data_IF_974684331214
#
_entry.id   IF_974684331214
#
_cell.length_a   1.000
_cell.length_b   1.000
_cell.length_c   1.000
_cell.angle_alpha   90.00
_cell.angle_beta   90.00
_cell.angle_gamma   90.00
#
_symmetry.space_group_name_H-M   'P 1'
#
loop_
_entity.id
_entity.type
_entity.pdbx_description
1 polymer ?
#
# COMPACT_ATOMS: atom_id res chain seq x y z
N UNK A 1 -26.97 13.18 -2.93
CA UNK A 1 -25.52 13.60 -3.83
C UNK A 1 -25.08 13.10 -4.67
N UNK A 2 -24.90 13.19 -5.98
CA UNK A 2 -24.11 13.27 -6.78
C UNK A 2 -22.65 13.26 -6.79
N UNK A 3 -21.52 12.45 -7.07
CA UNK A 3 -20.21 12.79 -6.73
C UNK A 3 -19.94 12.65 -8.17
N UNK A 4 -19.45 12.79 -8.74
CA UNK A 4 -18.70 12.71 -10.42
C UNK A 4 -17.02 12.49 -10.03
N UNK A 5 -16.40 11.53 -10.25
CA UNK A 5 -15.27 11.16 -10.23
C UNK A 5 -14.87 10.88 -12.13
N UNK A 6 -14.09 12.45 -12.47
CA UNK A 6 -14.11 12.34 -14.02
C UNK A 6 -12.29 11.61 -13.92
N UNK A 7 -11.97 10.87 -14.92
CA UNK A 7 -10.79 9.85 -15.26
C UNK A 7 -10.70 9.66 -16.83
N UNK A 8 -9.11 10.39 -16.87
CA UNK A 8 -8.34 9.85 -18.28
C UNK A 8 -7.85 9.58 -18.11
N UNK A 9 -7.12 8.59 -19.10
CA UNK A 9 -5.99 8.04 -19.30
C UNK A 9 -4.46 8.03 -18.78
N UNK A 10 -4.50 9.40 -19.10
CA UNK A 10 -3.01 9.92 -18.67
C UNK A 10 -3.08 10.62 -17.17
N UNK A 11 -4.01 10.37 -16.41
CA UNK A 11 -3.97 10.96 -14.95
C UNK A 11 -2.97 9.48 -14.50
N UNK A 12 -2.19 10.27 -13.52
CA UNK A 12 -1.10 9.84 -12.47
C UNK A 12 -1.77 8.77 -11.68
N UNK A 13 -2.67 8.64 -11.27
CA UNK A 13 -3.63 7.60 -10.93
C UNK A 13 -4.55 6.89 -11.46
N UNK A 14 -4.46 6.03 -11.57
CA UNK A 14 -5.76 5.05 -12.38
C UNK A 14 -7.22 5.47 -11.92
N UNK A 15 -7.99 5.61 -12.73
CA UNK A 15 -9.00 6.13 -12.75
C UNK A 15 -10.30 5.36 -11.84
N UNK A 16 -9.90 3.88 -11.94
CA UNK A 16 -10.58 2.88 -10.92
C UNK A 16 -10.42 2.82 -9.82
N UNK A 17 -8.99 2.81 -9.45
CA UNK A 17 -9.06 3.24 -7.84
C UNK A 17 -9.51 4.57 -7.59
N UNK A 18 -9.22 5.72 -8.20
CA UNK A 18 -10.10 6.77 -7.86
C UNK A 18 -11.44 6.44 -7.37
N UNK A 19 -11.95 5.78 -8.25
CA UNK A 19 -13.53 5.75 -8.44
C UNK A 19 -13.95 4.80 -6.93
N UNK A 20 -13.28 4.29 -6.99
CA UNK A 20 -13.02 2.54 -5.75
C UNK A 20 -13.12 3.54 -4.37
N UNK A 21 -11.82 4.76 -4.40
CA UNK A 21 -11.97 5.02 -3.08
C UNK A 21 -12.98 6.13 -2.84
N UNK A 22 -13.69 6.78 -4.05
CA UNK A 22 -14.67 7.56 -3.47
C UNK A 22 -15.97 6.91 -3.27
N UNK A 23 -16.11 5.91 -3.86
CA UNK A 23 -17.14 5.10 -3.14
C UNK A 23 -17.29 4.68 -2.16
N UNK A 24 -15.75 3.80 -1.42
CA UNK A 24 -15.70 3.55 -0.31
C UNK A 24 -15.94 4.72 0.66
N UNK A 25 -15.34 6.08 0.70
CA UNK A 25 -15.42 7.53 1.46
C UNK A 25 -16.94 8.05 1.20
N UNK A 26 -17.56 7.42 0.36
CA UNK A 26 -19.09 8.11 0.83
C UNK A 26 -19.92 7.10 -0.46
N UNK A 27 -20.46 5.81 1.12
CA UNK A 27 -20.92 4.56 0.64
C UNK A 27 -22.77 5.01 0.48
N UNK A 28 -22.62 6.06 1.34
CA UNK A 28 -24.70 6.63 1.03
C UNK A 28 -24.90 7.66 0.19
N UNK A 29 -24.15 7.62 -0.91
CA UNK A 29 -23.97 8.79 -1.91
C UNK A 29 -23.92 8.69 -3.26
N UNK A 30 -24.24 9.08 -4.22
CA UNK A 30 -24.32 8.51 -5.76
C UNK A 30 -23.26 8.47 -6.55
N UNK A 31 -22.24 7.90 -6.49
CA UNK A 31 -20.56 8.38 -6.98
C UNK A 31 -20.83 7.55 -8.25
N UNK A 32 -20.50 8.44 -9.27
CA UNK A 32 -20.58 8.47 -10.97
C UNK A 32 -18.71 8.12 -11.34
N UNK A 33 -18.87 7.42 -12.19
CA UNK A 33 -17.52 7.11 -13.06
C UNK A 33 -17.11 7.54 -14.36
N UNK A 34 -16.96 8.93 -14.99
CA UNK A 34 -16.99 9.54 -15.66
C UNK A 34 -15.79 9.20 -16.69
N UNK A 35 -15.39 8.46 -17.47
CA UNK A 35 -14.65 8.20 -18.13
C UNK A 35 -14.29 8.25 -19.86
N UNK A 36 -15.48 9.30 -19.67
CA UNK A 36 -15.29 10.13 -21.49
C UNK A 36 -14.03 11.23 -21.52
N UNK A 37 -13.75 11.16 -22.51
CA UNK A 37 -12.49 12.25 -22.59
C UNK A 37 -12.98 13.47 -22.73
N UNK A 38 -13.22 13.84 -21.79
CA UNK A 38 -13.66 15.52 -21.46
C UNK A 38 -12.60 16.38 -21.48
N UNK A 39 -12.62 17.99 -22.23
CA UNK A 39 -12.26 18.75 -22.02
C UNK A 39 -12.11 18.97 -20.61
N UNK A 40 -10.33 19.43 -19.87
CA UNK A 40 -10.48 20.02 -18.72
C UNK A 40 -10.16 21.48 -18.40
N UNK A 41 -10.19 21.93 -19.34
CA UNK A 41 -10.44 23.66 -18.72
C UNK A 41 -11.35 24.39 -19.82
N UNK A 42 -11.57 25.58 -19.79
CA UNK A 42 -12.21 26.27 -20.39
C UNK A 42 -11.68 26.95 -21.98
N UNK A 43 -10.48 27.01 -21.84
CA UNK A 43 -9.59 27.19 -23.50
C UNK A 43 -9.44 25.67 -24.02
N UNK A 44 -9.70 24.83 -23.85
CA UNK A 44 -9.63 23.13 -24.45
C UNK A 44 -10.68 23.28 -25.91
N UNK A 45 -12.15 23.40 -26.00
CA UNK A 45 -12.89 23.48 -26.11
C UNK A 45 -13.77 25.01 -25.83
N UNK A 46 -14.21 24.69 -27.41
CA UNK A 46 -15.38 26.63 -27.53
C UNK A 46 -16.66 26.33 -26.81
N UNK A 47 -17.43 24.68 -26.15
CA UNK A 47 -18.61 24.20 -26.46
C UNK A 47 -18.24 23.19 -25.07
N UNK A 48 -17.30 24.15 -24.00
CA UNK A 48 -16.84 23.09 -22.69
C UNK A 48 -18.09 23.20 -21.71
N UNK A 49 -18.60 24.31 -21.67
CA UNK A 49 -19.69 25.18 -20.91
C UNK A 49 -20.54 24.12 -20.85
N UNK A 50 -21.21 23.74 -22.33
CA UNK A 50 -22.09 23.02 -22.63
C UNK A 50 -22.24 21.53 -22.78
N UNK A 51 -20.39 21.24 -23.19
CA UNK A 51 -20.42 19.77 -22.73
C UNK A 51 -20.63 19.43 -20.95
N UNK A 52 -19.93 20.11 -20.36
CA UNK A 52 -20.19 20.29 -19.22
C UNK A 52 -21.41 19.80 -18.38
N UNK A 53 -22.49 20.57 -19.15
CA UNK A 53 -23.51 20.95 -18.40
C UNK A 53 -24.45 19.78 -18.97
N UNK A 54 -24.58 19.12 -20.08
CA UNK A 54 -24.94 17.52 -20.49
C UNK A 54 -24.33 16.76 -19.53
N UNK A 55 -23.02 16.61 -19.25
CA UNK A 55 -22.50 15.77 -18.54
C UNK A 55 -23.57 15.28 -16.86
N UNK A 56 -23.24 16.73 -16.10
CA UNK A 56 -23.73 16.89 -14.97
C UNK A 56 -25.30 16.46 -14.64
N UNK A 57 -25.94 17.31 -16.05
CA UNK A 57 -27.65 16.88 -16.59
C UNK A 57 -27.84 15.43 -16.27
N UNK A 58 -27.18 14.27 -17.18
CA UNK A 58 -27.27 13.33 -17.59
C UNK A 58 -27.06 12.55 -16.35
N UNK A 59 -26.11 12.50 -15.71
CA UNK A 59 -25.43 11.88 -14.06
C UNK A 59 -26.31 12.33 -13.19
N UNK A 60 -26.31 13.22 -13.20
CA UNK A 60 -27.37 13.79 -11.70
C UNK A 60 -29.13 13.51 -12.13
N UNK A 61 -29.63 12.83 -13.19
CA UNK A 61 -30.78 12.26 -13.30
C UNK A 61 -31.54 13.57 -13.96
N UNK A 62 -31.08 14.93 -14.56
CA UNK A 62 -31.81 16.06 -15.59
C UNK A 62 -31.93 17.14 -14.71
N UNK A 63 -31.60 17.17 -13.51
CA UNK A 63 -31.56 18.12 -12.72
C UNK A 63 -30.28 18.20 -11.24
N UNK A 64 -30.28 19.31 -11.26
CA UNK A 64 -29.01 20.06 -10.61
C UNK A 64 -29.67 21.43 -9.51
N UNK A 65 -29.77 21.13 -8.12
CA UNK A 65 -30.22 22.46 -7.73
C UNK A 65 -29.24 23.17 -6.67
N UNK A 66 -27.80 22.25 -6.75
CA UNK A 66 -26.37 23.26 -6.31
C UNK A 66 -25.30 22.48 -6.74
N UNK A 67 -24.45 23.06 -7.12
CA UNK A 67 -23.18 23.12 -7.10
C UNK A 67 -22.18 23.30 -5.96
N UNK A 68 -21.36 22.05 -5.15
CA UNK A 68 -20.54 22.20 -4.75
C UNK A 68 -19.16 22.24 -4.80
N UNK A 69 -18.36 23.67 -5.41
CA UNK A 69 -17.02 23.38 -5.43
C UNK A 69 -15.83 24.31 -4.32
N UNK A 70 -14.86 23.86 -4.60
CA UNK A 70 -13.33 24.76 -3.67
C UNK A 70 -12.93 25.71 -4.74
N UNK A 71 -13.26 25.76 -6.17
CA UNK A 71 -12.49 26.47 -7.14
C UNK A 71 -13.56 27.37 -8.22
N UNK A 72 -13.06 28.16 -8.37
CA UNK A 72 -14.08 29.55 -9.34
C UNK A 72 -14.46 29.03 -10.76
N UNK A 73 -14.06 27.94 -10.98
CA UNK A 73 -15.33 27.64 -12.26
C UNK A 73 -16.88 26.83 -11.69
N UNK A 74 -17.09 27.02 -10.50
CA UNK A 74 -18.21 25.87 -9.72
C UNK A 74 -18.98 27.16 -9.76
N UNK A 75 -18.98 28.62 -9.51
CA UNK A 75 -19.87 29.61 -10.20
C UNK A 75 -20.60 29.41 -11.57
N UNK A 76 -19.52 29.16 -12.69
CA UNK A 76 -20.16 29.51 -13.63
C UNK A 76 -20.98 28.03 -14.50
N UNK A 77 -20.50 26.76 -13.72
CA UNK A 77 -20.80 26.04 -14.09
C UNK A 77 -22.26 25.82 -13.32
N UNK A 78 -22.89 26.37 -12.07
CA UNK A 78 -24.14 26.40 -11.35
C UNK A 78 -24.91 27.33 -12.10
N UNK A 79 -24.50 28.46 -12.71
CA UNK A 79 -25.39 29.54 -13.66
C UNK A 79 -25.63 28.31 -15.04
N UNK A 80 -24.37 27.82 -16.00
CA UNK A 80 -24.96 27.07 -16.86
C UNK A 80 -26.09 26.07 -16.60
N UNK A 81 -26.12 25.31 -15.78
CA UNK A 81 -26.78 24.38 -14.94
C UNK A 81 -28.59 24.98 -14.03
N UNK A 82 -28.45 26.42 -14.27
CA UNK A 82 -29.52 27.39 -13.37
C UNK A 82 -29.37 26.60 -11.94
N UNK A 83 -28.64 26.56 -11.12
CA UNK A 83 -28.83 25.72 -9.98
C UNK A 83 -27.84 27.13 -9.25
N UNK A 84 -28.11 26.83 -8.02
CA UNK A 84 -27.10 27.71 -6.81
C UNK A 84 -25.91 27.06 -6.39
N UNK A 85 -24.75 28.02 -6.41
CA UNK A 85 -23.04 27.98 -6.14
C UNK A 85 -23.43 27.45 -4.85
N UNK A 86 -22.30 26.86 -4.00
CA UNK A 86 -22.31 26.43 -2.92
C UNK A 86 -20.54 26.52 -2.67
N UNK A 87 -19.82 27.47 -2.25
CA UNK A 87 -18.49 27.90 -2.16
C UNK A 87 -18.10 26.99 -1.09
N UNK A 88 -16.94 25.59 -0.90
CA UNK A 88 -16.70 25.12 0.06
C UNK A 88 -15.03 25.35 0.41
N UNK A 89 -14.78 25.75 1.41
CA UNK A 89 -12.97 25.88 1.87
C UNK A 89 -12.60 26.72 0.33
N UNK A 90 -12.93 27.75 -0.10
CA UNK A 90 -12.18 28.43 -1.99
C UNK A 90 -11.15 28.97 -0.64
N UNK A 91 -10.84 29.68 0.04
CA UNK A 91 -9.31 30.12 0.86
C UNK A 91 -8.60 29.15 1.60
N UNK A 92 -9.32 28.12 1.70
CA UNK A 92 -8.28 26.82 2.02
C UNK A 92 -7.99 27.11 3.65
N UNK A 93 -8.78 27.70 4.46
CA UNK A 93 -9.38 28.03 5.69
C UNK A 93 -8.65 26.85 6.39
N UNK A 94 -10.13 25.58 6.46
CA UNK A 94 -10.16 24.45 7.03
C UNK A 94 -9.22 23.27 6.50
N UNK A 95 -9.22 23.18 5.60
CA UNK A 95 -8.57 22.14 4.69
C UNK A 95 -7.08 22.78 3.80
N UNK A 96 -5.96 23.27 4.66
CA UNK A 96 -4.96 23.89 3.93
C UNK A 96 -3.93 23.15 2.92
N UNK A 97 -4.74 22.49 1.87
CA UNK A 97 -3.90 21.56 0.89
C UNK A 97 -4.83 21.44 -0.33
N UNK A 98 -4.12 21.63 -1.40
CA UNK A 98 -4.93 20.61 -2.52
C UNK A 98 -4.44 19.16 -3.13
N UNK A 99 -5.53 18.60 -3.42
CA UNK A 99 -4.96 17.16 -4.01
C UNK A 99 -3.59 17.43 -5.59
N UNK A 100 -3.43 18.44 -5.58
CA UNK A 100 -2.44 18.43 -6.42
C UNK A 100 -0.67 18.49 -5.40
N UNK A 101 -0.80 19.16 -4.81
CA UNK A 101 0.12 19.21 -3.16
C UNK A 101 0.18 17.82 -2.49
N UNK A 102 -0.88 17.01 -2.71
CA UNK A 102 -0.97 15.59 -2.15
C UNK A 102 -0.31 14.77 -2.77
N UNK A 103 -0.35 14.82 -4.17
CA UNK A 103 -0.23 14.15 -5.25
C UNK A 103 1.57 14.39 -5.74
N UNK A 104 2.00 15.74 -5.46
CA UNK A 104 3.09 15.91 -5.42
C UNK A 104 4.08 15.07 -4.49
N UNK A 105 3.26 15.63 -2.89
CA UNK A 105 4.14 14.84 -2.13
C UNK A 105 3.49 14.02 -1.05
N UNK A 106 3.03 12.98 -1.08
CA UNK A 106 1.95 11.94 -0.12
C UNK A 106 2.70 12.12 1.40
N UNK A 107 4.23 11.57 1.29
CA UNK A 107 4.92 11.14 2.44
C UNK A 107 4.90 12.94 3.34
N UNK A 108 4.96 13.80 2.75
CA UNK A 108 5.04 14.96 3.61
C UNK A 108 3.24 15.22 3.92
N UNK A 109 2.46 14.87 3.12
CA UNK A 109 0.95 15.52 3.45
C UNK A 109 0.06 14.35 3.90
N UNK A 110 1.21 13.17 4.37
CA UNK A 110 0.57 11.45 4.92
C UNK A 110 -1.11 11.88 5.56
N UNK A 111 -1.23 13.21 6.59
CA UNK A 111 -2.18 13.44 7.16
C UNK A 111 -3.33 13.72 6.88
N UNK A 112 -2.90 14.16 5.58
CA UNK A 112 -4.67 14.49 4.40
C UNK A 112 -4.56 13.17 3.52
N UNK A 113 -4.45 11.92 3.70
CA UNK A 113 -4.65 11.07 2.90
C UNK A 113 -5.39 10.22 3.54
N UNK A 114 -6.98 9.94 3.09
CA UNK A 114 -7.94 9.02 3.46
C UNK A 114 -7.78 7.58 3.39
N UNK A 115 -7.82 6.66 4.75
CA UNK A 115 -7.70 5.89 4.75
C UNK A 115 -7.98 4.78 3.53
N UNK A 116 -8.72 5.03 2.97
CA UNK A 116 -8.64 3.90 1.65
C UNK A 116 -7.52 4.42 0.75
N UNK A 117 -6.96 5.58 0.56
CA UNK A 117 -6.03 5.65 0.04
C UNK A 117 -4.39 5.52 0.19
N UNK A 118 -4.47 5.08 1.26
CA UNK A 118 -3.17 5.08 1.89
C UNK A 118 -2.17 3.77 1.67
N UNK A 119 -3.30 2.99 0.76
CA UNK A 119 -2.45 1.50 0.67
C UNK A 119 -1.70 1.64 -0.60
N UNK A 120 -1.95 2.51 -1.38
CA UNK A 120 -1.51 2.91 -2.64
C UNK A 120 -0.21 4.06 -2.46
N UNK A 121 0.15 4.42 -1.68
CA UNK A 121 1.23 5.49 -1.41
C UNK A 121 2.20 4.92 -0.24
N UNK A 122 1.52 3.90 0.62
CA UNK A 122 2.27 2.94 1.77
C UNK A 122 3.73 2.90 1.18
N UNK A 123 4.82 3.11 1.68
CA UNK A 123 5.90 2.46 1.23
C UNK A 123 6.36 1.15 2.16
N UNK A 124 6.21 -0.43 1.61
CA UNK A 124 6.14 -1.67 1.86
C UNK A 124 7.87 -2.15 1.92
N UNK A 125 8.14 -2.16 3.46
CA UNK A 125 9.79 -2.74 4.10
C UNK A 125 9.25 -4.09 4.52
N UNK A 126 9.72 -4.96 3.78
CA UNK A 126 9.69 -6.28 3.81
C UNK A 126 11.29 -6.45 5.19
N UNK A 127 11.34 -7.33 6.24
CA UNK A 127 12.36 -7.80 6.55
C UNK A 127 12.47 -9.35 6.64
N UNK A 128 13.42 -9.48 6.14
CA UNK A 128 13.67 -10.82 5.78
C UNK A 128 15.22 -11.71 6.19
N UNK A 129 15.17 -13.01 5.78
CA UNK A 129 15.87 -14.07 6.51
C UNK A 129 15.75 -15.37 7.04
N UNK A 130 16.69 -16.04 7.60
CA UNK A 130 16.96 -17.00 8.64
C UNK A 130 16.03 -17.21 9.56
N UNK A 131 15.50 -17.81 10.19
CA UNK A 131 14.85 -18.29 11.44
C UNK A 131 16.20 -17.52 11.95
N UNK A 132 15.89 -17.31 13.89
CA UNK A 132 16.53 -16.60 14.89
C UNK A 132 17.72 -15.60 14.48
N UNK A 133 17.39 -14.74 13.44
CA UNK A 133 17.71 -13.62 12.90
C UNK A 133 17.21 -12.76 13.82
N UNK A 134 16.21 -12.29 14.64
CA UNK A 134 15.77 -11.29 15.12
C UNK A 134 14.51 -10.30 14.14
N UNK A 135 14.18 -10.92 12.89
CA UNK A 135 13.22 -10.14 12.09
C UNK A 135 11.94 -9.62 12.36
N UNK A 136 11.40 -10.46 13.89
CA UNK A 136 10.08 -9.78 14.29
C UNK A 136 10.20 -8.92 14.85
N UNK A 137 11.41 -8.87 16.03
CA UNK A 137 11.89 -8.00 16.79
C UNK A 137 12.19 -6.84 16.22
N UNK A 138 13.04 -6.57 15.33
CA UNK A 138 13.19 -5.34 14.33
C UNK A 138 11.75 -4.64 13.45
N UNK A 139 11.24 -5.54 12.77
CA UNK A 139 9.99 -4.89 12.48
C UNK A 139 8.99 -4.32 13.29
N UNK A 140 8.67 -5.20 14.61
CA UNK A 140 8.23 -4.30 15.71
C UNK A 140 8.48 -2.84 15.93
N UNK A 141 10.36 -3.31 16.11
CA UNK A 141 11.04 -2.34 16.89
C UNK A 141 11.15 -0.99 16.08
N UNK A 142 11.12 -0.93 14.43
CA UNK A 142 11.02 0.32 13.66
C UNK A 142 9.73 1.13 13.58
N UNK A 143 8.39 -0.36 13.60
CA UNK A 143 6.77 0.12 13.77
C UNK A 143 6.71 1.29 14.72
N UNK A 144 7.48 0.82 15.99
CA UNK A 144 7.41 1.68 17.27
C UNK A 144 7.86 3.44 16.81
N UNK A 145 9.26 3.11 16.43
CA UNK A 145 10.43 4.07 15.95
C UNK A 145 9.13 5.49 15.21
N UNK A 146 8.75 4.61 13.64
CA UNK A 146 8.12 5.50 12.91
C UNK A 146 6.21 5.66 13.26
N UNK A 147 6.05 5.02 14.43
CA UNK A 147 4.40 5.01 15.19
C UNK A 147 3.66 4.76 13.65
N UNK A 148 4.01 3.49 13.33
CA UNK A 148 3.56 2.45 12.30
C UNK A 148 2.69 1.72 12.69
N UNK A 149 2.13 0.63 11.86
CA UNK A 149 1.82 -0.66 12.22
C UNK A 149 3.47 -1.89 11.93
N UNK A 150 2.97 -2.70 12.14
CA UNK A 150 4.05 -3.57 11.31
C UNK A 150 2.77 -5.22 11.19
N UNK A 151 3.12 -5.66 10.01
CA UNK A 151 2.47 -7.09 9.67
C UNK A 151 3.74 -8.20 10.33
N UNK A 152 2.63 -9.33 11.69
CA UNK A 152 3.40 -10.58 12.06
C UNK A 152 3.11 -11.29 11.58
N UNK A 153 4.19 -12.43 11.20
CA UNK A 153 4.77 -13.85 10.47
C UNK A 153 3.41 -14.53 10.09
N UNK A 154 2.70 -14.72 9.77
CA UNK A 154 1.55 -15.39 9.62
C UNK A 154 1.61 -16.54 9.69
N UNK A 155 2.64 -17.27 9.27
CA UNK A 155 2.95 -18.52 9.54
C UNK A 155 3.29 -18.86 10.87
N UNK A 156 4.03 -18.51 12.14
CA UNK A 156 3.98 -18.30 13.05
C UNK A 156 2.43 -18.43 14.03
N UNK A 157 1.81 -18.03 13.72
CA UNK A 157 0.63 -17.88 14.19
C UNK A 157 -0.77 -19.00 13.54
N UNK A 158 -0.03 -19.47 12.36
CA UNK A 158 -1.05 -20.70 12.06
C UNK A 158 -0.17 -21.80 12.72
N UNK A 159 1.02 -22.00 12.68
CA UNK A 159 1.83 -23.14 13.04
C UNK A 159 2.07 -23.52 14.48
N UNK A 160 1.65 -22.79 15.45
CA UNK A 160 2.05 -22.33 16.81
C UNK A 160 0.73 -23.57 17.15
N UNK A 161 -0.50 -23.71 17.10
CA UNK A 161 -1.59 -24.82 17.82
C UNK A 161 -0.67 -26.18 17.01
N UNK A 162 0.41 -26.54 16.39
CA UNK A 162 1.04 -27.65 15.65
C UNK A 162 2.29 -27.73 16.53
N UNK A 163 2.46 -27.47 16.86
CA UNK A 163 4.28 -27.19 17.94
C UNK A 163 4.77 -26.81 16.77
N UNK A 164 5.16 -25.82 15.48
CA UNK A 164 5.81 -25.07 14.23
C UNK A 164 5.64 -26.30 13.54
N UNK A 165 5.12 -27.71 13.15
CA UNK A 165 4.60 -28.37 12.12
C UNK A 165 3.95 -27.67 10.81
N UNK A 166 4.65 -27.40 9.89
CA UNK A 166 4.14 -26.86 8.57
C UNK A 166 3.61 -28.36 8.02
N UNK A 167 2.89 -28.77 7.01
CA UNK A 167 2.40 -29.27 6.08
C UNK A 167 2.19 -28.61 4.59
N UNK A 168 2.17 -29.36 3.40
CA UNK A 168 2.16 -28.84 2.36
C UNK A 168 0.71 -28.06 2.23
N UNK A 169 -0.53 -28.22 3.05
CA UNK A 169 -1.59 -27.61 2.68
C UNK A 169 -1.72 -26.13 3.28
N UNK A 170 -0.72 -25.99 4.36
CA UNK A 170 -0.61 -24.77 5.23
C UNK A 170 0.16 -23.43 4.41
N UNK A 171 0.50 -23.96 3.21
CA UNK A 171 1.71 -23.37 2.32
C UNK A 171 0.76 -22.38 1.32
N UNK A 172 -0.47 -22.62 1.19
CA UNK A 172 -1.49 -21.57 0.50
C UNK A 172 -2.17 -20.83 1.55
N UNK A 173 -2.27 -21.36 2.96
CA UNK A 173 -3.08 -20.83 3.93
C UNK A 173 -1.88 -19.54 4.31
N UNK A 174 -0.59 -19.98 4.19
CA UNK A 174 0.20 -18.65 4.85
C UNK A 174 0.43 -17.93 3.87
N UNK A 175 -0.06 -18.11 2.69
CA UNK A 175 0.28 -17.25 1.66
C UNK A 175 -0.27 -16.48 1.52
N UNK A 176 -1.69 -16.76 1.78
CA UNK A 176 -3.34 -15.83 1.58
C UNK A 176 -3.45 -15.09 2.54
N UNK A 177 -2.96 -15.48 4.14
CA UNK A 177 -3.15 -14.90 5.27
C UNK A 177 -2.04 -13.65 5.79
N UNK A 178 -0.81 -13.72 4.83
CA UNK A 178 0.12 -12.85 4.84
C UNK A 178 -0.59 -12.22 4.07
N UNK A 179 -0.83 -11.96 3.08
CA UNK A 179 -1.57 -10.73 1.81
C UNK A 179 -2.30 -10.42 2.23
N UNK A 180 -3.54 -10.96 3.04
CA UNK A 180 -4.69 -10.23 3.35
C UNK A 180 -4.34 -9.84 4.70
N UNK A 181 -3.25 -9.81 5.70
CA UNK A 181 -2.81 -8.93 6.61
C UNK A 181 -2.14 -7.72 6.47
N UNK A 182 -1.24 -7.62 5.21
CA UNK A 182 -0.73 -6.99 4.34
C UNK A 182 -1.56 -5.96 3.79
N UNK A 183 -2.55 -6.10 3.11
CA UNK A 183 -3.01 -5.33 2.75
C UNK A 183 -4.46 -4.36 3.60
N UNK A 184 -4.76 -5.30 4.84
CA UNK A 184 -6.00 -4.72 5.90
C UNK A 184 -4.36 -4.12 6.82
N UNK A 185 -3.04 -3.88 7.01
CA UNK A 185 -2.90 -3.17 7.92
C UNK A 185 -2.03 -2.26 6.98
N UNK A 186 -1.96 -1.71 5.95
CA UNK A 186 -1.12 -1.05 5.17
C UNK A 186 -2.82 0.10 4.75
N UNK A 187 -3.86 0.11 5.39
CA UNK A 187 -4.61 1.13 5.33
C UNK A 187 -4.66 1.86 6.77
N UNK A 188 -4.06 0.99 7.81
CA UNK A 188 -3.61 2.11 9.01
C UNK A 188 -2.20 2.45 9.19
N UNK A 189 -1.43 1.95 8.04
CA UNK A 189 -0.23 2.54 8.15
C UNK A 189 0.04 3.81 8.27
N UNK A 190 1.13 4.33 8.79
CA UNK A 190 1.57 6.00 8.58
C UNK A 190 3.03 5.65 7.33
N UNK A 191 2.94 6.31 6.60
CA UNK A 191 4.10 6.49 5.74
C UNK A 191 4.78 4.99 4.99
N UNK A 192 5.04 4.05 6.18
CA UNK A 192 5.51 2.93 6.06
C UNK A 192 4.91 1.59 6.54
N UNK A 193 5.04 0.62 6.50
CA UNK A 193 4.63 -0.83 6.47
C UNK A 193 5.61 -1.57 6.43
N UNK A 194 5.92 -2.58 8.04
CA UNK A 194 6.44 -3.34 7.67
C UNK A 194 6.16 -4.65 8.08
N UNK A 195 6.79 -5.30 6.88
CA UNK A 195 6.45 -6.68 7.25
C UNK A 195 7.34 -7.74 7.54
N UNK A 196 7.06 -8.64 8.90
CA UNK A 196 7.72 -9.43 9.06
C UNK A 196 7.53 -10.62 8.36
N UNK A 197 8.14 -11.11 7.23
CA UNK A 197 8.44 -11.70 5.93
C UNK A 197 7.56 -11.29 4.73
N UNK A 198 6.83 -12.06 4.02
CA UNK A 198 6.21 -12.21 3.03
C UNK A 198 6.05 -13.49 1.95
N UNK A 199 5.08 -13.23 1.03
CA UNK A 199 4.79 -14.17 -0.11
C UNK A 199 6.01 -14.86 -0.44
N UNK A 200 7.23 -14.18 -0.80
CA UNK A 200 8.67 -15.06 -1.70
C UNK A 200 9.01 -15.51 -0.48
N UNK A 201 9.46 -15.16 0.61
CA UNK A 201 9.94 -16.11 1.85
C UNK A 201 9.31 -17.74 1.97
N UNK A 202 7.56 -17.54 1.45
CA UNK A 202 6.52 -18.83 1.85
C UNK A 202 7.14 -19.76 0.79
N UNK A 203 7.65 -18.98 -0.45
CA UNK A 203 8.23 -20.01 -1.76
C UNK A 203 9.18 -20.41 -1.00
N UNK A 204 10.30 -19.90 -0.15
CA UNK A 204 11.45 -20.48 -0.52
C UNK A 204 11.35 -21.49 0.93
N UNK A 205 10.01 -20.86 1.60
CA UNK A 205 10.10 -22.44 2.84
C UNK A 205 9.82 -23.38 2.12
N UNK A 206 8.56 -23.26 0.87
CA UNK A 206 8.11 -24.23 0.50
C UNK A 206 9.03 -25.04 -0.44
N UNK A 207 9.87 -24.60 -1.06
CA UNK A 207 11.36 -25.41 -2.01
C UNK A 207 11.89 -25.98 -0.99
N UNK A 208 12.02 -25.64 0.54
CA UNK A 208 13.08 -26.34 1.55
C UNK A 208 12.35 -27.15 1.94
N UNK A 209 11.18 -27.21 2.01
CA UNK A 209 10.14 -28.37 2.95
C UNK A 209 10.05 -29.23 1.92
N UNK A 210 9.17 -28.94 0.92
CA UNK A 210 8.81 -30.17 0.13
C UNK A 210 9.39 -30.37 -1.21
N UNK A 211 10.42 -29.12 -1.61
CA UNK A 211 10.89 -29.28 -2.68
C UNK A 211 10.31 -28.82 -4.21
N UNK A 212 8.92 -28.24 -3.76
CA UNK A 212 8.39 -27.25 -4.59
C UNK A 212 7.37 -26.44 -4.18
N UNK A 213 6.49 -25.32 -4.84
CA UNK A 213 5.89 -24.48 -4.05
C UNK A 213 5.06 -24.12 -5.39
N UNK A 214 3.31 -23.99 -5.22
CA UNK A 214 2.32 -23.83 -6.10
C UNK A 214 2.48 -22.62 -6.79
N UNK A 215 2.64 -22.90 -8.13
CA UNK A 215 2.56 -21.88 -9.62
C UNK A 215 2.24 -20.64 -8.86
N UNK A 216 0.69 -20.69 -8.54
CA UNK A 216 -0.11 -19.07 -8.30
C UNK A 216 1.06 -18.25 -6.83
N UNK A 217 1.17 -19.17 -6.37
CA UNK A 217 2.27 -18.40 -5.00
C UNK A 217 3.05 -17.77 -5.58
N UNK A 218 4.42 -18.33 -6.65
CA UNK A 218 5.04 -17.86 -6.93
C UNK A 218 4.75 -16.64 -8.16
N UNK A 219 3.66 -16.68 -8.76
CA UNK A 219 3.36 -15.25 -9.49
C UNK A 219 2.94 -14.80 -8.49
N UNK A 220 1.84 -14.68 -7.35
CA UNK A 220 1.86 -13.69 -6.32
C UNK A 220 3.01 -12.98 -5.80
N UNK A 221 4.22 -13.62 -5.52
CA UNK A 221 5.12 -13.02 -4.38
C UNK A 221 6.39 -12.24 -6.03
N UNK A 222 5.98 -12.65 -7.01
CA UNK A 222 6.19 -11.70 -8.26
C UNK A 222 5.80 -10.49 -8.45
N UNK A 223 4.10 -10.35 -8.44
CA UNK A 223 3.45 -9.23 -8.43
C UNK A 223 3.63 -8.26 -7.20
N UNK A 224 3.72 -9.04 -6.12
CA UNK A 224 3.83 -8.27 -5.29
C UNK A 224 5.01 -7.27 -5.01
N UNK A 225 5.05 -5.97 -4.34
CA UNK A 225 6.08 -4.94 -4.53
C UNK A 225 6.04 -4.54 -3.30
N UNK A 226 7.48 -4.71 -3.12
CA UNK A 226 8.32 -3.84 -1.53
C UNK A 226 9.15 -2.89 -2.16
N UNK A 227 9.30 -2.08 -1.36
CA UNK A 227 10.11 -0.99 -1.96
C UNK A 227 11.55 -0.58 -1.19
N UNK A 228 11.42 -1.98 -0.12
CA UNK A 228 13.16 -2.16 0.29
C UNK A 228 12.67 -3.66 0.99
N UNK A 229 13.41 -4.63 0.93
CA UNK A 229 13.89 -5.66 2.06
C UNK A 229 15.03 -5.47 2.41
N UNK A 230 14.74 -6.03 4.13
CA UNK A 230 16.00 -5.91 5.08
C UNK A 230 16.46 -7.05 4.85
N UNK A 231 17.64 -8.14 4.69
CA UNK A 231 17.97 -9.43 4.77
C UNK A 231 18.78 -9.01 5.80
N UNK A 232 17.88 -9.68 7.04
CA UNK A 232 19.56 -9.99 8.52
C UNK A 232 20.15 -11.56 8.35
N UNK A 233 21.56 -10.96 7.89
CA UNK A 233 22.84 -11.96 8.11
C UNK A 233 22.35 -12.90 9.72
N UNK A 234 22.87 -13.79 9.41
CA UNK A 234 22.77 -15.00 10.58
C UNK A 234 24.16 -14.91 11.80
N UNK A 235 24.79 -13.61 11.51
CA UNK A 235 25.87 -13.40 12.37
C UNK A 235 25.35 -13.14 13.93
N UNK A 236 24.38 -13.73 14.29
CA UNK A 236 24.05 -13.53 15.68
C UNK A 236 23.48 -14.68 16.46
N UNK A 237 23.45 -14.96 17.69
CA UNK A 237 23.46 -16.59 18.19
C UNK A 237 21.95 -16.82 18.11
N UNK A 238 21.63 -18.34 17.96
CA UNK A 238 20.83 -19.08 17.94
C UNK A 238 19.93 -18.66 19.21
N UNK A 239 18.80 -18.52 19.35
CA UNK A 239 17.98 -18.56 20.19
C UNK A 239 16.63 -19.71 19.84
N UNK A 240 16.39 -20.79 20.58
CA UNK A 240 15.48 -21.68 20.14
C UNK A 240 14.17 -21.49 20.46
N UNK A 241 13.23 -21.84 20.18
CA UNK A 241 11.66 -21.04 20.94
C UNK A 241 10.76 -22.37 20.41
N UNK A 242 11.12 -23.58 20.17
CA UNK A 242 10.49 -24.43 20.17
C UNK A 242 9.91 -24.47 18.69
N UNK A 243 10.03 -24.07 17.86
CA UNK A 243 9.40 -23.73 16.74
C UNK A 243 10.91 -23.68 15.28
N UNK A 244 12.08 -23.54 15.77
CA UNK A 244 12.74 -23.65 15.20
C UNK A 244 13.64 -24.56 15.09
N UNK A 245 14.22 -24.92 13.64
CA UNK A 245 14.58 -26.49 13.39
C UNK A 245 16.17 -26.28 12.61
N UNK A 246 16.35 -25.02 12.03
CA UNK A 246 17.05 -24.81 11.28
C UNK A 246 18.61 -24.27 11.27
N UNK A 247 19.21 -24.72 12.78
CA UNK A 247 20.04 -24.12 13.60
C UNK A 247 21.44 -24.54 12.66
N UNK A 248 22.09 -25.24 12.01
CA UNK A 248 23.14 -26.28 11.43
C UNK A 248 23.17 -25.45 9.99
N UNK A 249 21.99 -25.01 9.75
CA UNK A 249 21.45 -24.83 8.09
C UNK A 249 21.32 -23.28 8.14
N UNK A 250 21.29 -22.41 8.95
CA UNK A 250 21.19 -21.17 9.02
C UNK A 250 21.93 -20.12 7.82
N UNK A 251 23.19 -21.17 7.42
CA UNK A 251 23.78 -19.90 6.20
C UNK A 251 23.65 -20.32 5.09
N UNK A 252 23.24 -21.56 5.19
CA UNK A 252 22.61 -22.11 3.35
C UNK A 252 21.34 -21.38 3.05
N UNK A 253 20.36 -21.58 4.19
CA UNK A 253 18.87 -20.92 4.25
C UNK A 253 19.13 -19.19 3.73
N UNK A 254 20.06 -18.57 4.47
CA UNK A 254 20.45 -17.19 4.16
C UNK A 254 21.05 -16.98 2.72
N UNK A 255 21.88 -17.60 1.63
CA UNK A 255 22.09 -17.78 0.87
C UNK A 255 20.76 -18.03 0.45
N UNK A 256 20.15 -19.04 0.38
CA UNK A 256 18.84 -19.28 -0.48
C UNK A 256 17.68 -18.04 -0.59
N UNK A 257 17.62 -17.48 0.66
CA UNK A 257 16.98 -16.05 0.86
C UNK A 257 17.71 -15.15 -0.19
N UNK A 258 18.73 -14.60 -0.10
CA UNK A 258 19.78 -13.97 -1.14
C UNK A 258 19.54 -13.88 -2.24
N UNK A 259 19.40 -15.86 -2.46
CA UNK A 259 19.45 -15.91 -4.20
C UNK A 259 17.90 -15.80 -4.65
N UNK A 260 16.82 -15.48 -3.93
CA UNK A 260 15.58 -15.39 -4.12
C UNK A 260 15.20 -13.96 -4.05
N UNK A 261 15.90 -13.14 -3.53
CA UNK A 261 16.17 -11.95 -3.63
C UNK A 261 16.60 -11.05 -4.88
N UNK A 262 17.60 -11.60 -5.20
CA UNK A 262 18.12 -11.07 -6.62
C UNK A 262 17.85 -11.91 -7.83
N UNK A 263 16.66 -12.96 -7.56
CA UNK A 263 16.50 -13.87 -8.95
C UNK A 263 15.06 -12.95 -9.29
N UNK A 264 14.19 -12.49 -8.15
CA UNK A 264 12.77 -11.30 -7.98
C UNK A 264 13.40 -9.65 -7.76
N UNK A 265 14.34 -9.54 -8.45
CA UNK A 265 15.30 -8.05 -8.89
C UNK A 265 14.74 -7.21 -7.46
N UNK A 266 14.63 -8.02 -5.90
CA UNK A 266 14.19 -6.79 -5.14
C UNK A 266 15.44 -6.20 -4.98
N UNK A 267 14.77 -4.89 -4.46
CA UNK A 267 16.33 -3.71 -3.83
C UNK A 267 16.05 -4.29 -2.40
N UNK A 268 17.18 -4.84 -1.99
CA UNK A 268 17.34 -5.10 -0.80
C UNK A 268 18.80 -4.53 -0.32
N UNK A 269 18.68 -5.02 1.31
CA UNK A 269 20.29 -4.46 1.99
C UNK A 269 20.09 -5.25 2.72
N UNK A 270 21.21 -5.95 3.43
CA UNK A 270 22.46 -6.74 4.16
C UNK A 270 22.64 -6.23 5.74
N UNK A 271 21.70 -6.56 6.72
CA UNK A 271 21.54 -6.06 7.66
C UNK A 271 22.34 -7.38 8.68
N UNK A 272 23.54 -6.37 9.27
CA UNK A 272 24.99 -7.64 10.42
C UNK A 272 25.31 -7.19 11.40
N UNK A 273 25.89 -7.48 12.43
CA UNK A 273 26.47 -6.65 13.45
C UNK A 273 25.73 -7.02 14.92
N UNK A 274 25.43 -6.37 15.87
CA UNK A 274 24.29 -6.13 16.96
C UNK A 274 23.15 -5.53 16.80
N UNK A 275 22.40 -5.98 17.45
CA UNK A 275 20.68 -5.69 17.42
C UNK A 275 20.73 -4.09 17.34
N UNK A 276 21.64 -2.96 17.95
CA UNK A 276 21.41 -1.55 17.94
C UNK A 276 22.49 -1.09 15.90
N UNK A 277 23.09 -2.26 15.74
CA UNK A 277 23.79 -1.64 14.65
C UNK A 277 22.73 -1.66 13.41
N UNK A 278 22.22 -3.16 13.37
CA UNK A 278 20.70 -3.40 12.58
C UNK A 278 19.98 -2.38 12.59
N UNK A 279 19.33 -1.94 13.46
CA UNK A 279 18.59 -0.66 13.71
C UNK A 279 18.80 0.01 13.34
N UNK A 280 20.10 0.75 13.34
CA UNK A 280 20.51 1.97 13.18
C UNK A 280 20.55 2.05 11.05
N UNK A 281 21.21 0.70 10.84
CA UNK A 281 21.18 0.46 9.22
C UNK A 281 19.88 0.87 8.84
N UNK A 282 19.19 -0.14 9.13
CA UNK A 282 17.78 -0.36 8.83
C UNK A 282 16.60 1.10 8.61
N UNK A 283 16.78 2.10 9.70
CA UNK A 283 16.32 2.92 10.00
C UNK A 283 16.92 3.73 8.99
N UNK A 284 18.10 4.22 8.92
CA UNK A 284 18.55 4.75 8.05
C UNK A 284 18.26 4.71 6.41
N UNK A 285 18.07 3.58 5.86
CA UNK A 285 17.63 3.23 4.37
C UNK A 285 15.89 3.54 4.53
N UNK A 286 15.84 3.33 5.84
CA UNK A 286 13.61 3.27 5.82
C UNK A 286 13.71 5.34 5.77
N UNK A 287 13.94 6.32 6.19
CA UNK A 287 14.55 6.85 6.34
C UNK A 287 14.63 8.29 4.96
N UNK A 288 15.22 7.28 3.87
CA UNK A 288 15.68 7.69 2.91
C UNK A 288 14.51 7.07 2.17
N UNK A 289 14.09 6.40 2.08
CA UNK A 289 12.81 6.22 1.25
C UNK A 289 11.60 6.64 1.49
N UNK A 290 11.37 7.56 2.61
CA UNK A 290 10.02 8.22 2.87
C UNK A 290 10.71 9.93 3.31
N UNK A 291 11.76 10.41 3.05
CA UNK A 291 11.82 11.52 2.70
C UNK A 291 11.37 12.26 1.67
#
# INVERSE_FOLDING_TARGET
>A
MTVLVCTRPSDPVPGELRFGWMREMFPDQDVVHVTEDLPQEPGEHPDFWSIWREVCLREAGGRVDAVFASEDYGHRLAEVLGATFVPVDRVRALVPISGTMVRADPMKYWDFLPEPVRPYYVKRVCVFGPESTGKSTLAADLARHYRTVHVAEYARGLLDPKGGRCDPEDIPRIARGQVASEDALARQAHRVLFCDTDVLTTTVWSDRLFGDCPAWIRELAATRRYDLTLLLDVDVPWVDDGQRFLEAERREFFERCREALERARRRHVVLRGSWAERFDAARAEVDRLIS
#
